data_IF_057591851671
#
_entry.id   IF_057591851671
#
_cell.length_a   1.000
_cell.length_b   1.000
_cell.length_c   1.000
_cell.angle_alpha   90.00
_cell.angle_beta   90.00
_cell.angle_gamma   90.00
#
_symmetry.space_group_name_H-M   'P 1'
#
loop_
_entity.id
_entity.type
_entity.pdbx_description
1 polymer ?
#
# COMPACT_ATOMS: atom_id res chain seq x y z
N UNK A 1 17.53 3.64 -3.01
CA UNK A 1 17.69 2.79 -4.49
C UNK A 1 16.18 3.19 -5.28
N UNK A 2 16.56 2.75 -6.62
CA UNK A 2 14.68 2.64 -7.50
C UNK A 2 13.58 2.20 -7.64
N UNK A 3 13.67 1.10 -6.51
CA UNK A 3 12.78 0.28 -6.10
C UNK A 3 11.25 1.04 -5.59
N UNK A 4 10.40 0.77 -6.03
CA UNK A 4 9.42 1.44 -6.31
C UNK A 4 7.90 0.21 -5.67
N UNK A 5 7.07 0.13 -5.24
CA UNK A 5 5.66 -0.32 -4.93
C UNK A 5 4.22 0.58 -4.88
N UNK A 6 3.31 0.18 -4.84
CA UNK A 6 2.10 0.75 -5.02
C UNK A 6 1.48 0.99 -3.91
N UNK A 7 1.65 2.08 -3.27
CA UNK A 7 0.33 2.34 -1.82
C UNK A 7 -1.09 1.89 -2.31
N UNK A 8 -1.79 2.13 -0.98
CA UNK A 8 -3.43 2.16 -1.48
C UNK A 8 -3.89 2.61 -2.05
N UNK A 9 -3.27 4.09 -2.37
CA UNK A 9 -4.04 5.60 -3.05
C UNK A 9 -3.54 5.23 -4.51
N UNK A 10 -2.59 4.51 -4.76
CA UNK A 10 -1.80 4.38 -6.17
C UNK A 10 -2.34 3.41 -6.53
N UNK A 11 -2.83 2.65 -6.36
CA UNK A 11 -3.53 1.05 -6.84
C UNK A 11 -4.62 2.02 -8.02
N UNK A 12 -4.89 1.83 -8.86
CA UNK A 12 -6.22 1.72 -9.87
C UNK A 12 -6.95 0.81 -10.11
N UNK A 13 -7.49 0.46 -8.60
CA UNK A 13 -9.24 -0.23 -8.36
C UNK A 13 -10.10 0.82 -7.33
N UNK A 14 -11.14 0.34 -7.57
CA UNK A 14 -12.06 1.15 -6.64
C UNK A 14 -12.32 1.43 -5.52
N UNK A 15 -12.28 2.27 -5.08
CA UNK A 15 -12.29 2.71 -3.43
C UNK A 15 -13.47 2.71 -3.03
N UNK A 16 -14.86 2.33 -3.88
CA UNK A 16 -15.65 2.13 -2.88
C UNK A 16 -16.04 1.34 -2.71
N UNK A 17 -17.19 1.07 -1.04
CA UNK A 17 -17.04 0.12 -0.26
C UNK A 17 -17.82 -1.33 -1.12
N UNK A 18 -17.44 -2.27 -1.23
CA UNK A 18 -17.29 -3.22 -2.39
C UNK A 18 -18.93 -4.15 -1.96
N UNK A 19 -19.34 -4.09 -0.73
CA UNK A 19 -20.27 -4.21 -0.44
C UNK A 19 -20.99 -3.42 0.92
N UNK A 20 -22.47 -3.91 1.06
CA UNK A 20 -23.24 -3.03 2.44
C UNK A 20 -22.09 -3.32 3.86
N UNK A 21 -22.24 -2.60 4.59
CA UNK A 21 -21.74 -2.51 5.62
C UNK A 21 -21.89 -3.71 6.69
N UNK A 22 -23.41 -4.52 6.51
CA UNK A 22 -24.27 -5.51 7.72
C UNK A 22 -24.92 -6.19 6.33
N UNK A 23 -25.45 -7.23 6.60
CA UNK A 23 -26.47 -8.46 6.11
C UNK A 23 -26.06 -9.20 5.39
N UNK A 24 -24.65 -9.01 5.16
CA UNK A 24 -23.64 -9.95 4.13
C UNK A 24 -23.17 -11.29 4.31
N UNK A 25 -23.17 -11.57 5.75
CA UNK A 25 -23.03 -12.72 6.14
C UNK A 25 -21.20 -12.75 5.63
N UNK A 26 -20.26 -12.17 5.34
CA UNK A 26 -18.64 -12.20 4.98
C UNK A 26 -18.07 -10.96 5.89
N UNK A 27 -16.65 -11.18 5.91
CA UNK A 27 -16.10 -10.28 6.70
C UNK A 27 -16.05 -8.71 6.15
N UNK A 28 -16.27 -7.15 7.07
CA UNK A 28 -15.65 -5.90 6.61
C UNK A 28 -14.80 -5.58 5.74
N UNK A 29 -14.98 -5.18 4.68
CA UNK A 29 -13.95 -4.61 3.82
C UNK A 29 -14.72 -2.73 3.50
N UNK A 30 -13.37 -2.18 3.56
CA UNK A 30 -13.68 -0.98 2.81
C UNK A 30 -13.39 -0.39 1.61
N UNK A 31 -12.76 -1.53 0.95
CA UNK A 31 -12.38 -1.07 -0.34
C UNK A 31 -11.55 -2.32 -0.77
N UNK A 32 -11.75 -2.42 -2.17
CA UNK A 32 -10.63 -3.84 -2.54
C UNK A 32 -9.52 -3.38 -2.89
N UNK A 33 -8.98 -2.49 -2.62
CA UNK A 33 -7.47 -2.39 -2.71
C UNK A 33 -6.45 -2.50 -2.25
N UNK A 34 -7.14 -3.19 -0.82
CA UNK A 34 -6.35 -3.46 0.19
C UNK A 34 -5.69 -4.67 0.00
N UNK A 35 -4.39 -4.77 0.74
CA UNK A 35 -3.30 -6.03 0.45
C UNK A 35 -3.68 -7.32 0.34
N UNK A 36 -4.69 -7.38 2.03
CA UNK A 36 -5.07 -9.27 1.39
C UNK A 36 -5.96 -9.55 0.39
N UNK A 37 -6.55 -8.45 -0.82
CA UNK A 37 -7.14 -8.65 -2.04
C UNK A 37 -5.27 -9.13 -3.18
N UNK A 38 -5.66 -9.72 -3.90
CA UNK A 38 -4.76 -10.10 -5.00
C UNK A 38 -4.92 -8.58 -5.86
N UNK A 39 -3.82 -7.82 -6.55
CA UNK A 39 -3.74 -6.92 -7.00
C UNK A 39 -3.94 -5.42 -6.21
N UNK A 40 -4.04 -5.48 -4.75
CA UNK A 40 -3.58 -4.90 -4.01
C UNK A 40 -2.98 -4.36 -3.53
N UNK A 41 -3.09 -3.40 -2.72
CA UNK A 41 -1.27 -2.51 -2.19
C UNK A 41 -0.23 -4.01 -2.23
N UNK A 42 0.49 -3.10 -2.20
CA UNK A 42 1.78 -3.67 -1.00
C UNK A 42 1.77 -2.90 0.29
N UNK A 43 1.69 -3.87 1.18
CA UNK A 43 2.10 -2.78 2.31
C UNK A 43 3.28 -2.99 3.28
N UNK A 44 3.90 -1.68 3.41
CA UNK A 44 5.51 -1.68 3.50
C UNK A 44 6.70 -1.92 2.60
N UNK A 45 6.26 -1.91 1.30
CA UNK A 45 6.88 -1.61 0.05
C UNK A 45 7.61 -0.96 0.07
N UNK A 46 8.86 -1.45 -0.65
CA UNK A 46 10.13 -0.17 -1.22
C UNK A 46 9.26 0.94 -1.82
N UNK A 47 9.79 2.42 -1.23
CA UNK A 47 9.94 3.75 -2.29
C UNK A 47 11.10 3.84 -2.40
N UNK A 48 11.18 4.91 -3.45
CA UNK A 48 12.49 5.30 -3.84
C UNK A 48 13.00 6.33 -2.60
N UNK A 49 14.01 5.65 -2.18
CA UNK A 49 14.50 6.76 -1.49
C UNK A 49 16.53 6.82 -1.59
N UNK A 50 17.19 7.63 -1.28
CA UNK A 50 18.71 7.65 -1.06
C UNK A 50 18.88 7.30 0.32
N UNK A 51 20.14 6.21 0.16
CA UNK A 51 20.65 5.67 1.03
C UNK A 51 21.89 6.52 1.82
N UNK A 52 22.20 7.58 1.26
CA UNK A 52 23.38 8.15 1.31
C UNK A 52 23.51 8.70 2.96
N UNK A 53 24.31 8.46 3.61
CA UNK A 53 24.48 8.50 5.15
C UNK A 53 25.72 9.58 5.08
N UNK A 54 25.45 10.50 5.76
CA UNK A 54 26.38 11.94 6.29
C UNK A 54 27.96 11.14 7.08
N UNK A 55 28.80 10.78 6.40
CA UNK A 55 29.91 10.63 7.22
C UNK A 55 30.40 12.30 7.44
N UNK A 56 31.11 12.28 8.77
CA UNK A 56 32.34 13.78 8.85
C UNK A 56 33.70 13.10 7.97
N UNK A 57 33.48 14.15 7.47
CA UNK A 57 35.42 14.20 6.72
C UNK A 57 36.73 13.95 7.86
N UNK A 58 36.36 14.40 9.46
CA UNK A 58 37.43 14.09 10.14
C UNK A 58 37.01 12.57 10.94
N UNK A 59 36.67 11.94 10.45
CA UNK A 59 37.24 10.38 11.18
C UNK A 59 38.16 10.21 11.54
#
# INVERSE_FOLDING_TARGET
GTHSTKTISEVSRTGRIPWNQMGIRRARHGTLCGPQFRGGATMYGPKPQSHVIKLNKKV
#
